data_IF_785915951880
#
_entry.id   IF_785915951880
#
_cell.length_a   1.000
_cell.length_b   1.000
_cell.length_c   1.000
_cell.angle_alpha   90.00
_cell.angle_beta   90.00
_cell.angle_gamma   90.00
#
_symmetry.space_group_name_H-M   'P 1'
#
loop_
_entity.id
_entity.type
_entity.pdbx_description
1 polymer ?
#
# COMPACT_ATOMS: atom_id res chain seq x y z
N UNK A 1 13.57 -14.48 17.37
CA UNK A 1 12.85 -14.98 16.08
C UNK A 1 11.73 -16.22 16.69
N UNK A 2 10.64 -15.48 16.63
CA UNK A 2 9.64 -16.06 16.90
C UNK A 2 9.42 -17.99 16.32
N UNK A 3 8.87 -18.70 16.52
CA UNK A 3 9.25 -20.21 16.14
C UNK A 3 7.97 -20.23 15.09
N UNK A 4 7.10 -18.92 15.35
CA UNK A 4 5.80 -18.78 13.80
C UNK A 4 6.75 -18.14 12.81
N UNK A 5 7.92 -17.91 12.54
CA UNK A 5 8.22 -17.48 11.35
C UNK A 5 8.97 -18.17 10.64
N UNK A 6 9.64 -19.21 11.39
CA UNK A 6 10.81 -19.97 10.46
C UNK A 6 10.02 -21.48 10.18
N UNK A 7 9.02 -21.56 10.09
CA UNK A 7 8.14 -22.51 9.27
C UNK A 7 7.62 -22.65 8.42
N UNK A 8 7.87 -23.07 6.70
CA UNK A 8 7.44 -22.73 5.55
C UNK A 8 5.58 -23.20 6.26
N UNK A 9 4.92 -22.11 6.72
CA UNK A 9 3.59 -22.50 6.84
C UNK A 9 3.02 -22.68 5.46
N UNK A 10 1.89 -23.54 6.13
CA UNK A 10 0.89 -23.95 4.82
C UNK A 10 -0.54 -22.64 5.27
N UNK A 11 -0.34 -21.76 4.20
CA UNK A 11 -1.30 -20.73 4.37
C UNK A 11 -2.82 -21.43 4.16
N UNK A 12 -3.54 -20.38 4.56
CA UNK A 12 -5.20 -20.95 4.48
C UNK A 12 -5.60 -20.24 3.19
N UNK A 13 -5.94 -21.33 2.37
CA UNK A 13 -6.53 -20.90 0.92
C UNK A 13 -7.52 -19.91 0.94
N UNK A 14 -7.42 -18.95 0.65
CA UNK A 14 -8.16 -17.60 0.91
C UNK A 14 -9.44 -17.29 -0.31
N UNK A 15 -9.10 -18.34 -1.17
CA UNK A 15 -10.28 -18.23 -2.25
C UNK A 15 -11.61 -19.14 -1.62
N UNK A 16 -11.36 -20.08 -0.72
CA UNK A 16 -12.84 -20.70 0.14
C UNK A 16 -13.45 -19.98 0.95
N UNK A 17 -12.55 -18.46 0.84
CA UNK A 17 -13.49 -17.75 2.78
C UNK A 17 -14.32 -17.32 2.15
N UNK A 18 -15.57 -17.48 2.93
CA UNK A 18 -16.76 -16.09 2.64
C UNK A 18 -16.33 -14.67 3.89
N UNK A 19 -15.61 -14.09 3.31
CA UNK A 19 -15.27 -13.03 3.18
C UNK A 19 -16.37 -12.03 4.17
N UNK A 20 -17.55 -12.19 4.01
CA UNK A 20 -18.33 -11.32 4.72
C UNK A 20 -18.88 -11.33 5.90
N UNK A 21 -18.04 -13.16 6.19
CA UNK A 21 -18.60 -13.64 7.53
C UNK A 21 -17.07 -13.76 8.10
N UNK A 22 -15.98 -13.11 7.52
CA UNK A 22 -14.48 -12.56 8.26
C UNK A 22 -14.23 -11.61 9.12
N UNK A 23 -14.22 -11.98 10.20
CA UNK A 23 -14.65 -11.07 11.59
C UNK A 23 -12.89 -10.80 11.94
N UNK A 24 -11.72 -11.67 11.96
CA UNK A 24 -10.19 -11.39 12.49
C UNK A 24 -9.53 -12.43 11.04
N UNK A 25 -8.25 -11.70 10.94
CA UNK A 25 -7.59 -12.19 10.38
C UNK A 25 -5.80 -12.24 10.52
N UNK A 26 -5.23 -13.14 10.05
CA UNK A 26 -3.70 -13.10 10.74
C UNK A 26 -2.82 -13.26 9.29
N UNK A 27 -2.34 -12.11 8.89
CA UNK A 27 -1.45 -12.43 7.73
C UNK A 27 -0.03 -12.36 8.29
N UNK A 28 1.00 -13.10 7.46
CA UNK A 28 2.46 -13.79 7.32
C UNK A 28 3.11 -12.97 5.89
N UNK A 29 3.61 -12.48 5.83
CA UNK A 29 4.91 -11.98 4.53
C UNK A 29 6.02 -12.06 5.05
N UNK A 30 6.13 -12.58 4.20
CA UNK A 30 8.04 -12.74 3.71
C UNK A 30 8.05 -12.09 2.76
N UNK A 31 9.63 -11.14 2.81
CA UNK A 31 10.13 -10.64 1.71
C UNK A 31 11.67 -10.78 1.58
N UNK A 32 12.20 -11.48 0.06
CA UNK A 32 13.71 -11.43 0.47
C UNK A 32 13.95 -10.35 -1.16
N UNK A 33 14.85 -10.22 -0.85
CA UNK A 33 15.49 -8.91 -2.07
C UNK A 33 17.01 -9.32 -1.77
N UNK A 34 17.41 -10.00 -3.06
CA UNK A 34 18.90 -9.70 -3.39
C UNK A 34 19.24 -8.64 -4.69
N UNK A 35 20.34 -8.24 -4.20
CA UNK A 35 21.14 -7.29 -5.15
C UNK A 35 22.31 -7.85 -5.29
N UNK A 36 22.43 -8.11 -6.99
CA UNK A 36 23.96 -8.54 -7.24
C UNK A 36 24.46 -7.76 -8.26
N UNK A 37 25.95 -7.10 -7.69
CA UNK A 37 26.26 -6.27 -8.38
C UNK A 37 27.48 -6.42 -9.12
N UNK A 38 28.05 -5.98 -10.48
CA UNK A 38 28.63 -6.84 -11.46
C UNK A 38 30.30 -6.48 -10.93
N UNK A 39 30.39 -5.30 -10.26
CA UNK A 39 31.34 -4.39 -9.71
C UNK A 39 31.16 -4.42 -8.00
N UNK A 40 32.50 -3.84 -7.15
CA UNK A 40 32.06 -3.40 -6.09
C UNK A 40 31.22 -1.91 -6.14
N UNK A 41 30.53 -1.76 -4.91
CA UNK A 41 29.67 -0.45 -4.84
C UNK A 41 30.41 0.05 -3.92
N UNK A 42 30.44 1.39 -3.22
CA UNK A 42 30.73 1.81 -2.28
C UNK A 42 29.53 3.17 -1.31
N UNK A 43 29.32 3.09 -0.38
CA UNK A 43 28.65 3.86 0.79
C UNK A 43 27.27 3.98 0.37
N UNK A 44 26.50 2.61 0.19
CA UNK A 44 25.14 2.52 0.03
C UNK A 44 24.56 3.01 1.24
N UNK A 45 23.43 3.56 0.80
CA UNK A 45 22.38 3.87 1.69
C UNK A 45 21.14 3.62 1.39
N UNK A 46 20.04 2.32 1.54
CA UNK A 46 19.31 2.23 1.12
C UNK A 46 18.34 2.07 2.27
N UNK A 47 17.32 2.21 1.66
CA UNK A 47 15.72 2.64 2.49
C UNK A 47 14.85 1.55 1.72
N UNK A 48 14.43 1.33 2.83
CA UNK A 48 13.11 -0.06 2.69
C UNK A 48 11.78 0.38 3.33
N UNK A 49 10.36 0.45 3.07
CA UNK A 49 9.21 0.48 3.10
C UNK A 49 8.62 -1.06 2.88
N UNK A 50 8.55 -1.79 3.73
CA UNK A 50 8.32 -3.50 3.57
C UNK A 50 7.61 -4.19 4.84
N UNK A 51 7.22 -3.17 5.74
CA UNK A 51 7.48 -3.43 6.80
C UNK A 51 5.94 -2.82 7.64
N UNK A 52 5.04 -3.33 7.73
CA UNK A 52 3.40 -2.71 8.06
C UNK A 52 3.86 -2.02 9.63
N UNK A 53 2.89 -0.60 9.56
CA UNK A 53 2.92 0.23 10.18
C UNK A 53 2.96 -0.51 11.73
N UNK A 54 2.89 0.11 13.15
CA UNK A 54 2.48 -0.63 14.09
C UNK A 54 0.73 -0.48 14.58
N UNK A 55 -0.26 -0.08 13.88
CA UNK A 55 -1.59 0.26 13.67
C UNK A 55 -1.58 0.90 12.39
N UNK A 56 -2.42 0.65 11.63
CA UNK A 56 -3.65 1.26 10.38
C UNK A 56 -4.96 0.80 10.70
N UNK A 57 -5.67 1.38 11.12
CA UNK A 57 -7.24 1.53 11.52
C UNK A 57 -7.07 -0.05 11.84
N UNK A 58 -8.18 -1.42 11.68
CA UNK A 58 -8.54 -2.45 11.93
C UNK A 58 -6.59 -3.21 12.31
N UNK A 59 -5.73 -3.02 11.31
CA UNK A 59 -4.71 -3.65 10.89
C UNK A 59 -3.63 -3.35 12.39
N UNK A 60 -3.07 -4.61 13.03
CA UNK A 60 -2.18 -4.30 13.78
C UNK A 60 -1.08 -5.12 13.58
N UNK A 61 0.23 -4.75 13.43
CA UNK A 61 1.59 -5.23 13.24
C UNK A 61 1.83 -5.65 14.85
N UNK A 62 1.62 -7.46 14.47
CA UNK A 62 1.99 -8.15 16.30
C UNK A 62 3.53 -8.24 16.17
N UNK A 63 4.39 -8.47 15.12
CA UNK A 63 6.02 -9.23 14.87
C UNK A 63 6.51 -8.68 13.87
N UNK A 64 7.96 -8.42 13.59
CA UNK A 64 8.46 -8.65 12.35
C UNK A 64 9.88 -8.63 12.57
N UNK A 65 10.62 -8.68 11.54
CA UNK A 65 12.11 -8.59 11.32
C UNK A 65 12.56 -8.18 10.27
N UNK A 66 13.92 -7.87 10.44
CA UNK A 66 14.62 -7.60 8.93
C UNK A 66 16.18 -8.08 9.26
N UNK A 67 16.54 -9.07 8.73
CA UNK A 67 18.12 -8.97 7.92
C UNK A 67 18.75 -8.94 7.03
N UNK A 68 20.00 -8.83 7.04
CA UNK A 68 20.94 -7.86 6.28
C UNK A 68 21.75 -8.93 6.14
N UNK A 69 22.38 -9.64 5.06
CA UNK A 69 23.74 -10.16 4.07
C UNK A 69 24.57 -9.58 3.81
N UNK A 70 25.88 -9.64 3.56
CA UNK A 70 26.89 -8.60 3.05
C UNK A 70 27.09 -7.89 3.91
N UNK A 71 28.60 -6.96 3.18
CA UNK A 71 28.79 -5.95 4.29
C UNK A 71 27.97 -4.58 4.45
N UNK A 72 27.51 -4.84 5.74
CA UNK A 72 26.31 -3.90 6.62
C UNK A 72 26.83 -3.01 7.58
N UNK A 73 27.02 -1.84 7.67
CA UNK A 73 27.53 -1.23 8.75
C UNK A 73 26.48 -0.71 9.85
N UNK A 74 25.23 -0.56 8.66
CA UNK A 74 24.50 0.16 10.21
C UNK A 74 23.20 -0.41 9.53
N UNK A 75 22.59 -0.30 10.32
CA UNK A 75 20.85 -0.72 10.25
C UNK A 75 19.74 0.26 11.31
N UNK A 76 19.16 1.29 11.04
CA UNK A 76 18.21 1.97 11.36
C UNK A 76 16.89 1.99 11.18
N UNK A 77 16.10 2.03 12.08
CA UNK A 77 14.65 2.18 12.21
C UNK A 77 13.45 3.60 12.41
N UNK A 78 12.99 3.65 11.61
CA UNK A 78 12.61 5.14 11.95
C UNK A 78 11.13 5.44 11.44
N UNK A 79 10.20 5.90 12.10
CA UNK A 79 8.69 6.36 11.55
C UNK A 79 8.98 7.71 10.92
N UNK A 80 8.66 7.77 9.81
CA UNK A 80 8.20 9.08 8.95
C UNK A 80 7.08 9.71 9.23
N UNK A 81 6.65 10.79 8.88
CA UNK A 81 5.62 11.72 9.18
C UNK A 81 3.99 11.64 8.53
N UNK A 82 3.98 10.20 7.78
CA UNK A 82 2.84 9.32 7.78
C UNK A 82 2.58 7.98 8.89
N UNK A 83 3.60 7.76 9.32
CA UNK A 83 3.41 6.78 10.37
C UNK A 83 4.29 5.68 9.46
N UNK A 84 4.94 5.39 8.56
CA UNK A 84 5.24 4.34 7.84
C UNK A 84 6.50 4.10 8.81
N UNK A 85 6.83 2.55 8.91
CA UNK A 85 7.64 2.02 9.46
C UNK A 85 8.95 2.04 8.41
N UNK A 86 10.34 3.20 8.09
CA UNK A 86 11.45 3.33 7.16
C UNK A 86 12.56 2.46 8.42
N UNK A 87 13.22 1.48 7.12
CA UNK A 87 13.96 0.84 7.26
C UNK A 87 15.38 1.39 6.98
N UNK A 88 16.30 1.84 7.39
CA UNK A 88 17.78 2.07 6.28
C UNK A 88 18.86 1.41 7.05
N UNK A 89 19.08 0.78 5.40
CA UNK A 89 20.06 0.27 5.66
C UNK A 89 21.53 0.72 4.49
N UNK A 90 22.74 1.13 5.42
CA UNK A 90 23.80 1.69 5.05
C UNK A 90 25.08 0.48 5.16
N UNK A 91 26.03 0.88 3.87
CA UNK A 91 27.11 -0.37 3.84
C UNK A 91 28.49 0.68 3.24
N UNK A 92 29.26 0.68 4.33
CA UNK A 92 30.78 1.02 3.53
C UNK A 92 31.03 0.57 2.21
N UNK A 93 30.70 -0.65 1.77
CA UNK A 93 31.45 -1.41 0.83
C UNK A 93 30.09 -2.70 0.62
N UNK A 94 30.03 -2.88 -0.79
CA UNK A 94 29.37 -4.06 -1.16
C UNK A 94 30.35 -4.90 -2.11
N UNK A 95 30.82 -6.06 -1.72
CA UNK A 95 31.39 -6.80 -3.05
C UNK A 95 31.29 -7.05 -4.35
N UNK A 96 30.02 -7.49 -4.21
CA UNK A 96 28.99 -8.54 -5.26
C UNK A 96 27.36 -8.30 -4.52
N UNK A 97 27.34 -8.99 -3.06
CA UNK A 97 25.36 -9.25 -2.80
C UNK A 97 25.39 -8.39 -1.90
N UNK A 98 24.01 -8.25 -1.71
CA UNK A 98 23.36 -7.65 -0.86
C UNK A 98 22.19 -8.34 -0.61
N UNK A 99 21.63 -8.81 0.29
CA UNK A 99 20.73 -10.02 0.57
C UNK A 99 19.81 -9.17 1.76
N UNK A 100 18.53 -8.66 1.33
CA UNK A 100 17.56 -7.97 2.43
C UNK A 100 16.43 -9.46 2.43
N UNK A 101 16.32 -9.47 4.04
CA UNK A 101 15.32 -10.64 3.98
C UNK A 101 14.23 -9.89 5.11
N UNK A 102 13.00 -9.88 4.97
CA UNK A 102 12.02 -9.23 6.16
C UNK A 102 11.10 -9.73 6.03
N UNK A 103 10.63 -10.19 7.22
CA UNK A 103 9.27 -10.72 8.14
C UNK A 103 8.31 -9.61 8.36
N UNK A 104 6.59 -9.96 8.78
CA UNK A 104 6.19 -9.53 9.43
C UNK A 104 5.01 -10.68 10.16
N UNK A 105 4.04 -10.13 11.01
CA UNK A 105 3.02 -10.71 11.24
C UNK A 105 1.80 -9.58 11.67
N UNK A 106 0.83 -9.32 11.21
CA UNK A 106 -0.04 -8.68 11.46
C UNK A 106 -1.39 -9.36 11.82
N UNK A 107 -2.25 -8.31 12.16
CA UNK A 107 -3.70 -9.16 12.48
C UNK A 107 -4.80 -8.05 12.18
N UNK A 108 -5.64 -8.32 11.91
CA UNK A 108 -6.72 -7.62 11.49
C UNK A 108 -7.95 -7.98 11.73
N UNK A 109 -8.56 -7.11 12.68
CA UNK A 109 -10.25 -7.33 13.14
C UNK A 109 -11.07 -6.03 12.63
N UNK A 110 -12.13 -6.63 12.69
CA UNK A 110 -13.31 -5.76 12.52
C UNK A 110 -14.04 -5.21 13.14
N UNK A 111 -14.43 -3.83 13.29
CA UNK A 111 -14.77 -3.21 14.24
C UNK A 111 -14.08 -2.29 15.02
N UNK A 112 -12.88 -2.15 14.52
CA UNK A 112 -11.88 -1.11 15.18
C UNK A 112 -11.75 0.05 14.10
N UNK A 113 -12.84 -0.41 12.97
CA UNK A 113 -13.18 0.83 12.13
C UNK A 113 -11.77 1.50 11.16
N UNK A 114 -11.75 2.31 10.09
CA UNK A 114 -10.99 2.64 9.46
C UNK A 114 -9.87 3.65 10.48
N UNK A 115 -8.54 3.73 9.74
CA UNK A 115 -7.44 4.64 10.23
C UNK A 115 -8.11 5.84 10.56
N UNK A 116 -8.20 6.46 12.35
CA UNK A 116 -8.06 7.51 12.20
C UNK A 116 -6.59 8.45 12.16
N UNK A 117 -7.22 9.91 11.82
CA UNK A 117 -6.07 10.72 12.30
C UNK A 117 -6.24 12.77 12.71
N UNK A 118 -5.62 13.08 12.68
CA UNK A 118 -6.16 14.48 13.14
C UNK A 118 -6.87 14.89 12.22
N UNK A 119 -7.51 16.05 12.21
CA UNK A 119 -8.46 17.29 11.59
C UNK A 119 -7.47 17.58 10.95
N UNK A 120 -6.06 18.30 10.53
CA UNK A 120 -5.78 19.02 10.38
C UNK A 120 -4.87 18.59 9.17
N UNK A 121 -5.36 16.68 9.00
CA UNK A 121 -4.79 16.08 7.85
C UNK A 121 -6.07 16.53 6.69
N UNK A 122 -6.71 17.32 7.20
CA UNK A 122 -8.39 17.59 5.95
C UNK A 122 -7.52 18.80 5.23
N UNK A 123 -6.57 19.37 5.73
CA UNK A 123 -6.63 20.93 5.29
C UNK A 123 -5.28 20.69 4.80
N UNK A 124 -4.28 19.56 4.90
CA UNK A 124 -3.04 19.40 4.44
C UNK A 124 -2.74 19.36 3.25
N UNK A 125 -1.61 20.52 2.68
CA UNK A 125 -0.99 20.95 1.54
C UNK A 125 -1.03 19.32 1.16
N UNK A 126 0.10 18.74 1.35
CA UNK A 126 0.57 17.33 1.10
C UNK A 126 -0.29 16.57 0.35
N UNK A 127 -1.67 16.70 1.04
CA UNK A 127 -2.84 15.67 0.28
C UNK A 127 -3.98 16.37 -0.39
N UNK A 128 -3.77 17.24 -0.83
CA UNK A 128 -5.21 18.29 -1.29
C UNK A 128 -3.69 18.49 -2.79
N UNK A 129 -2.86 18.97 -2.76
CA UNK A 129 -2.33 18.85 -3.94
C UNK A 129 -1.60 18.13 -5.20
N UNK A 130 -1.65 18.41 -5.99
CA UNK A 130 -0.57 17.40 -7.11
C UNK A 130 0.58 17.00 -6.30
N UNK A 131 1.24 15.90 -6.57
CA UNK A 131 2.65 15.51 -6.49
C UNK A 131 3.47 15.50 -8.15
N UNK A 132 4.60 14.77 -8.15
CA UNK A 132 5.25 14.28 -9.34
C UNK A 132 4.53 13.63 -10.54
N UNK A 133 4.01 12.14 -9.73
CA UNK A 133 2.99 11.46 -10.39
C UNK A 133 1.68 11.26 -10.71
N UNK A 134 1.11 12.54 -10.13
CA UNK A 134 -0.26 12.90 -9.51
C UNK A 134 -0.43 14.39 -10.74
N UNK A 135 0.24 14.60 -11.13
CA UNK A 135 0.31 16.24 -11.56
C UNK A 135 -0.78 15.87 -12.82
N UNK A 136 -1.52 16.63 -12.89
CA UNK A 136 -3.32 16.69 -13.97
C UNK A 136 -2.41 17.29 -15.88
N UNK A 137 -3.40 16.93 -15.98
CA UNK A 137 -3.20 17.55 -17.59
C UNK A 137 -4.73 18.27 -18.10
N UNK A 138 -5.21 18.53 -19.02
CA UNK A 138 -6.48 19.58 -19.39
C UNK A 138 -7.85 18.35 -18.80
N UNK A 139 -7.34 17.52 -19.65
CA UNK A 139 -8.17 16.13 -19.73
C UNK A 139 -8.50 15.61 -18.17
N UNK A 140 -7.44 15.43 -17.17
CA UNK A 140 -8.14 14.94 -16.04
C UNK A 140 -8.58 15.92 -15.60
N UNK A 141 -8.23 17.68 -15.44
CA UNK A 141 -9.13 18.69 -14.87
C UNK A 141 -10.61 18.74 -15.36
N UNK A 142 -10.86 18.50 -16.79
CA UNK A 142 -11.97 18.37 -17.24
C UNK A 142 -12.59 17.05 -16.80
N UNK A 143 -11.89 15.97 -16.64
CA UNK A 143 -12.50 14.68 -16.17
C UNK A 143 -12.95 15.60 -14.49
N UNK A 144 -12.44 15.66 -13.61
CA UNK A 144 -12.64 16.19 -12.41
C UNK A 144 -13.90 17.57 -12.41
N UNK A 145 -14.23 18.20 -13.03
CA UNK A 145 -15.22 18.98 -13.46
C UNK A 145 -16.70 18.24 -13.44
N UNK A 146 -16.24 17.72 -14.81
CA UNK A 146 -17.70 16.35 -14.56
C UNK A 146 -18.13 15.39 -13.73
N UNK A 147 -16.77 15.22 -12.94
CA UNK A 147 -16.85 14.22 -11.28
C UNK A 147 -18.16 15.18 -10.35
N UNK A 148 -17.11 16.72 -9.95
CA UNK A 148 -17.56 17.26 -9.37
C UNK A 148 -19.21 17.88 -9.30
N UNK A 149 -19.28 18.07 -10.64
CA UNK A 149 -20.63 18.97 -11.51
C UNK A 149 -22.01 17.48 -11.10
N UNK A 150 -21.79 16.89 -10.27
CA UNK A 150 -22.85 15.51 -10.14
C UNK A 150 -23.55 16.31 -8.96
N UNK A 151 -22.72 16.91 -7.89
CA UNK A 151 -23.03 17.07 -6.61
C UNK A 151 -22.70 16.24 -5.34
N UNK A 152 -22.34 15.17 -5.73
CA UNK A 152 -21.80 14.19 -4.76
C UNK A 152 -20.66 14.92 -3.81
N UNK A 153 -20.34 14.78 -2.58
CA UNK A 153 -19.32 15.04 -1.65
C UNK A 153 -18.80 14.09 -1.16
N UNK A 154 -17.93 13.95 -0.48
CA UNK A 154 -16.91 13.49 0.47
C UNK A 154 -16.53 11.87 0.27
N UNK A 155 -17.23 11.07 0.70
CA UNK A 155 -17.48 9.97 0.58
C UNK A 155 -18.10 9.26 -0.70
N UNK A 156 -19.01 10.05 -1.02
CA UNK A 156 -19.94 9.46 -2.12
C UNK A 156 -19.43 9.54 -3.76
N UNK A 157 -18.96 11.05 -3.36
CA UNK A 157 -18.04 11.49 -4.58
C UNK A 157 -16.49 10.60 -4.63
N UNK A 158 -16.29 10.30 -3.46
CA UNK A 158 -14.66 9.57 -3.31
C UNK A 158 -15.30 7.81 -3.94
N UNK A 159 -16.00 7.58 -4.18
CA UNK A 159 -16.85 6.40 -4.13
C UNK A 159 -16.74 6.23 -5.72
N UNK A 160 -17.60 7.58 -6.48
CA UNK A 160 -18.05 7.82 -7.72
C UNK A 160 -16.88 7.93 -8.59
N UNK A 161 -15.71 8.35 -8.18
CA UNK A 161 -14.50 8.37 -8.50
C UNK A 161 -13.56 7.22 -9.00
N UNK A 162 -13.95 6.31 -7.64
CA UNK A 162 -13.27 5.31 -7.91
C UNK A 162 -14.22 4.18 -8.45
N UNK A 163 -15.19 4.51 -8.97
CA UNK A 163 -15.67 3.33 -9.74
C UNK A 163 -15.51 4.13 -11.32
N UNK A 164 -15.91 5.30 -11.36
CA UNK A 164 -14.98 5.71 -12.88
C UNK A 164 -13.64 5.58 -13.12
N UNK A 165 -12.62 5.21 -12.21
CA UNK A 165 -11.75 4.90 -12.93
C UNK A 165 -11.68 3.55 -13.15
N UNK A 166 -12.12 3.03 -12.19
CA UNK A 166 -12.24 1.35 -13.28
C UNK A 166 -13.15 0.79 -13.69
N UNK A 167 -14.00 1.68 -14.35
CA UNK A 167 -14.80 1.21 -16.07
C UNK A 167 -13.95 1.90 -16.83
N UNK A 168 -12.69 3.12 -16.75
CA UNK A 168 -12.04 4.09 -17.65
C UNK A 168 -11.10 2.69 -18.49
N UNK A 169 -10.29 2.35 -17.03
CA UNK A 169 -9.12 1.95 -17.33
C UNK A 169 -8.97 0.11 -17.66
N UNK A 170 -8.41 -0.27 -18.14
CA UNK A 170 -8.11 -1.52 -18.82
C UNK A 170 -6.73 -1.91 -17.96
N UNK A 171 -7.03 -3.28 -17.10
CA UNK A 171 -5.78 -3.54 -16.25
C UNK A 171 -4.62 -4.39 -17.73
N UNK A 172 -3.18 -3.70 -17.39
CA UNK A 172 -2.44 -4.16 -18.27
C UNK A 172 -0.95 -4.24 -17.98
N UNK A 173 -0.33 -5.14 -17.80
CA UNK A 173 1.24 -5.50 -17.23
C UNK A 173 1.67 -5.00 -18.20
N UNK A 174 3.10 -4.24 -17.68
CA UNK A 174 4.51 -3.88 -18.70
C UNK A 174 4.03 -2.86 -19.49
N UNK A 175 2.83 -2.01 -19.29
CA UNK A 175 2.83 -1.10 -20.52
C UNK A 175 2.83 0.33 -19.41
N UNK A 176 3.34 0.47 -18.73
CA UNK A 176 3.72 1.27 -17.82
C UNK A 176 5.11 1.25 -16.87
N UNK A 177 5.73 2.07 -16.53
CA UNK A 177 6.36 1.93 -15.75
C UNK A 177 6.57 2.79 -14.19
N UNK A 178 7.03 2.23 -13.26
CA UNK A 178 7.10 3.19 -11.98
C UNK A 178 6.97 4.68 -12.03
N UNK A 179 7.97 5.18 -12.87
CA UNK A 179 7.49 6.78 -13.42
C UNK A 179 6.71 7.41 -14.65
N UNK A 180 5.46 6.41 -14.55
CA UNK A 180 4.48 6.86 -15.48
C UNK A 180 3.26 7.47 -14.55
N UNK A 181 3.02 9.05 -14.84
CA UNK A 181 2.13 9.53 -14.64
C UNK A 181 0.93 9.52 -14.77
N UNK A 182 0.10 10.16 -13.44
CA UNK A 182 -1.65 9.90 -13.77
C UNK A 182 -1.86 10.30 -15.39
N UNK A 183 -1.11 11.44 -15.55
CA UNK A 183 -1.84 12.01 -17.09
C UNK A 183 -1.63 11.09 -18.25
N UNK A 184 -0.15 10.43 -18.06
CA UNK A 184 -0.10 9.45 -19.32
C UNK A 184 -0.83 8.27 -19.06
N UNK A 185 -0.93 8.04 -18.02
CA UNK A 185 -1.64 6.78 -17.70
C UNK A 185 -3.31 6.92 -18.42
N UNK A 186 -3.55 7.75 -17.58
CA UNK A 186 -5.12 8.36 -18.05
C UNK A 186 -5.20 8.45 -19.57
N UNK A 187 -4.29 8.85 -20.41
CA UNK A 187 -4.16 9.50 -21.70
C UNK A 187 -4.32 8.02 -22.33
N UNK A 188 -3.70 7.10 -22.02
CA UNK A 188 -3.49 5.34 -22.41
C UNK A 188 -4.58 4.73 -22.56
N UNK A 189 -5.46 5.32 -21.23
CA UNK A 189 -6.39 4.27 -20.49
C UNK A 189 -6.38 2.82 -20.44
N UNK A 190 -5.12 2.76 -20.12
CA UNK A 190 -4.29 1.46 -19.69
C UNK A 190 -3.43 1.50 -18.40
N UNK A 191 -2.73 0.10 -17.49
CA UNK A 191 -2.06 0.35 -16.79
C UNK A 191 -2.17 -0.80 -15.85
N UNK A 192 -1.71 -0.49 -14.57
CA UNK A 192 -1.63 -1.46 -13.29
C UNK A 192 -2.20 -0.79 -12.24
N UNK A 193 -2.28 -1.04 -11.21
CA UNK A 193 -2.83 -0.98 -9.33
C UNK A 193 -2.24 0.59 -9.58
N UNK A 194 -0.67 1.28 -9.35
CA UNK A 194 -0.16 1.79 -9.40
C UNK A 194 -1.07 3.10 -10.27
N UNK A 195 -0.99 2.72 -11.49
CA UNK A 195 -1.99 3.70 -12.31
C UNK A 195 -3.05 4.09 -11.66
N UNK A 196 -4.02 3.10 -11.65
CA UNK A 196 -4.98 3.59 -11.50
C UNK A 196 -5.22 4.45 -10.09
N UNK A 197 -4.37 3.56 -8.85
CA UNK A 197 -4.26 4.87 -8.12
C UNK A 197 -3.70 6.10 -8.10
N UNK A 198 -2.90 6.34 -8.79
CA UNK A 198 -2.46 7.82 -9.35
C UNK A 198 -3.16 8.43 -10.19
N UNK A 199 -3.92 8.12 -10.73
CA UNK A 199 -5.29 9.00 -11.42
C UNK A 199 -6.64 8.97 -10.32
N UNK A 200 -6.88 8.11 -9.33
CA UNK A 200 -7.82 8.14 -8.72
C UNK A 200 -7.63 9.46 -7.59
N UNK A 201 -6.12 9.08 -7.41
CA UNK A 201 -5.54 10.35 -6.20
C UNK A 201 -5.64 11.73 -7.10
N UNK A 202 -5.28 12.01 -8.13
CA UNK A 202 -5.40 12.98 -9.04
C UNK A 202 -6.64 13.41 -9.10
N UNK A 203 -7.77 13.36 -9.19
CA UNK A 203 -8.99 13.44 -9.50
C UNK A 203 -9.38 14.00 -8.25
N UNK A 204 -9.21 13.10 -7.19
CA UNK A 204 -9.89 13.69 -5.54
C UNK A 204 -9.29 14.76 -5.26
N UNK A 205 -7.97 15.30 -5.68
CA UNK A 205 -7.28 16.19 -5.12
C UNK A 205 -7.74 17.79 -5.98
N UNK A 206 -8.30 17.42 -7.10
CA UNK A 206 -8.83 18.10 -8.23
C UNK A 206 -9.92 18.46 -7.50
N UNK A 207 -10.76 17.33 -6.92
CA UNK A 207 -12.07 17.93 -6.79
C UNK A 207 -12.35 18.37 -4.96
N UNK A 208 -11.08 18.70 -4.45
CA UNK A 208 -10.71 18.86 -2.87
C UNK A 208 -10.93 18.23 -1.78
N UNK A 209 -10.90 16.59 -2.15
CA UNK A 209 -10.69 15.80 -1.45
C UNK A 209 -9.53 15.45 -0.98
N UNK A 210 -9.06 15.64 0.56
CA UNK A 210 -7.55 14.52 0.96
C UNK A 210 -7.32 13.56 0.84
N UNK A 211 -6.32 13.35 -0.29
CA UNK A 211 -6.37 11.61 -0.58
C UNK A 211 -4.52 11.50 -0.63
N UNK A 212 -4.70 9.95 0.08
CA UNK A 212 -3.39 9.29 -0.15
C UNK A 212 -3.24 8.13 -0.68
N UNK A 213 -1.86 7.74 -1.20
CA UNK A 213 -1.52 6.48 -1.89
C UNK A 213 -1.40 5.47 -0.78
N UNK A 214 -1.96 4.41 -0.98
CA UNK A 214 -1.32 2.78 -0.53
C UNK A 214 -0.69 2.20 -0.82
N UNK A 215 0.30 1.71 -0.37
CA UNK A 215 1.26 0.23 -0.65
C UNK A 215 0.58 -0.69 0.14
N UNK A 216 0.69 -1.78 -0.63
CA UNK A 216 0.42 -2.71 0.58
C UNK A 216 0.25 -4.51 -0.38
N UNK A 217 -0.54 -4.92 -0.02
CA UNK A 217 -0.67 -6.47 -0.57
C UNK A 217 -1.89 -6.71 -0.48
N UNK A 218 -2.48 -7.41 -1.85
CA UNK A 218 -3.99 -8.46 -1.74
C UNK A 218 -3.55 -9.44 -1.93
N UNK A 219 -4.41 -10.38 -0.84
CA UNK A 219 -4.06 -11.90 -1.35
C UNK A 219 -4.90 -12.11 -2.08
N UNK A 220 -4.03 -13.01 -2.83
CA UNK A 220 -4.13 -13.52 -4.71
C UNK A 220 -3.32 -13.07 -5.40
N UNK A 221 -3.00 -11.86 -5.51
CA UNK A 221 -2.34 -11.18 -6.71
C UNK A 221 -0.60 -11.55 -6.55
N UNK A 222 0.07 -11.96 -5.63
CA UNK A 222 1.08 -12.43 -5.66
C UNK A 222 2.04 -11.17 -5.23
N UNK A 223 1.93 -9.94 -6.10
CA UNK A 223 2.56 -8.94 -6.02
C UNK A 223 2.27 -7.84 -4.91
N UNK A 224 2.92 -6.71 -5.13
CA UNK A 224 2.50 -5.87 -4.37
C UNK A 224 1.01 -5.31 -5.25
N UNK A 225 0.10 -4.18 -4.36
CA UNK A 225 -1.02 -3.67 -4.85
C UNK A 225 -1.13 -2.46 -4.30
N UNK A 226 -1.71 -1.46 -5.01
CA UNK A 226 -1.77 -0.04 -4.64
C UNK A 226 -3.23 -0.07 -4.38
N UNK A 227 -3.26 1.29 -3.40
CA UNK A 227 -5.19 1.91 -3.66
C UNK A 227 -5.27 3.10 -2.89
N UNK A 228 -6.21 4.34 -2.82
CA UNK A 228 -6.30 5.18 -2.17
C UNK A 228 -6.94 5.61 -1.02
N UNK A 229 -6.42 6.14 0.05
CA UNK A 229 -7.38 6.50 0.71
C UNK A 229 -8.14 8.01 0.83
N UNK A 230 -8.83 8.08 1.14
CA UNK A 230 -9.84 9.29 1.39
C UNK A 230 -10.06 9.84 2.55
N UNK A 231 -9.17 11.09 3.07
CA UNK A 231 -9.80 11.55 4.40
C UNK A 231 -11.12 12.28 4.46
N UNK A 232 -12.22 11.62 5.26
CA UNK A 232 -13.10 12.62 5.72
C UNK A 232 -13.46 12.74 7.14
N UNK A 233 -14.33 14.08 7.05
CA UNK A 233 -14.70 14.27 8.82
C UNK A 233 -14.81 12.95 9.47
N UNK A 234 -14.41 12.80 10.62
CA UNK A 234 -14.65 11.54 11.76
C UNK A 234 -15.97 12.67 12.95
N UNK A 235 -16.96 12.22 12.57
CA UNK A 235 -18.12 12.61 13.67
C UNK A 235 -18.07 11.97 15.06
N UNK A 236 -17.33 11.23 15.48
CA UNK A 236 -17.57 10.54 16.29
C UNK A 236 -15.77 11.62 17.17
N UNK A 237 -15.43 11.24 16.56
CA UNK A 237 -13.31 12.25 17.33
C UNK A 237 -13.28 13.51 17.13
N UNK A 238 -14.20 14.08 16.10
CA UNK A 238 -13.69 15.68 15.60
C UNK A 238 -12.35 15.72 14.64
N UNK A 239 -11.60 14.66 14.45
CA UNK A 239 -10.75 14.39 13.73
C UNK A 239 -11.05 13.99 12.20
N UNK A 240 -10.16 13.49 11.70
CA UNK A 240 -10.33 12.46 9.95
C UNK A 240 -10.34 11.22 10.03
N UNK A 241 -11.23 10.68 8.97
CA UNK A 241 -11.10 8.65 8.78
C UNK A 241 -10.66 9.33 7.67
N UNK A 242 -9.77 7.97 7.21
CA UNK A 242 -9.33 7.83 5.69
C UNK A 242 -10.21 6.85 5.75
N UNK A 243 -11.53 6.60 4.07
CA UNK A 243 -11.82 5.16 3.97
C UNK A 243 -11.14 4.88 2.47
N UNK A 244 -10.74 3.61 2.89
CA UNK A 244 -9.97 3.18 1.83
C UNK A 244 -10.40 2.29 0.43
N UNK A 245 -10.30 3.30 -0.75
CA UNK A 245 -11.08 2.77 -2.01
C UNK A 245 -9.35 2.01 -2.88
N UNK A 246 -10.43 0.39 -3.72
CA UNK A 246 -9.29 0.25 -4.73
C UNK A 246 -9.99 0.19 -6.09
N UNK A 247 -9.18 1.29 -6.63
CA UNK A 247 -9.64 2.03 -8.37
C UNK A 247 -9.64 0.39 -9.06
N UNK A 248 -8.60 -0.12 -8.77
CA UNK A 248 -8.23 -1.62 -9.94
C UNK A 248 -9.44 -2.29 -9.96
N UNK A 249 -10.21 -2.41 -8.87
CA UNK A 249 -11.09 -3.19 -7.90
C UNK A 249 -12.66 -2.63 -8.30
N UNK A 250 -12.59 -1.31 -8.31
CA UNK A 250 -13.78 -1.17 -8.09
C UNK A 250 -14.48 -0.54 -6.96
N UNK A 251 -14.11 -1.25 -5.64
CA UNK A 251 -14.41 -1.53 -4.68
C UNK A 251 -13.85 -0.80 -3.53
N UNK A 252 -14.64 -0.95 -2.06
CA UNK A 252 -14.00 -0.83 -0.91
C UNK A 252 -12.29 -1.53 -0.69
N UNK A 253 -11.72 -1.03 0.51
CA UNK A 253 -11.11 -2.12 0.76
C UNK A 253 -10.93 -2.80 2.09
N UNK A 254 -11.15 -4.31 2.05
CA UNK A 254 -12.12 -5.27 2.75
C UNK A 254 -10.98 -5.98 3.67
N UNK A 255 -11.38 -6.75 4.21
CA UNK A 255 -10.12 -7.90 5.17
C UNK A 255 -8.98 -8.44 4.42
N UNK A 256 -9.25 -8.68 3.02
CA UNK A 256 -8.27 -9.49 2.19
C UNK A 256 -6.82 -8.79 2.21
N UNK A 257 -6.75 -7.47 2.47
CA UNK A 257 -5.61 -6.53 1.96
C UNK A 257 -4.79 -6.75 3.18
N UNK A 258 -3.90 -6.09 2.86
CA UNK A 258 -2.58 -5.71 3.96
C UNK A 258 -2.19 -4.57 3.68
N UNK A 259 -1.81 -3.10 4.61
CA UNK A 259 -1.44 -1.83 4.30
C UNK A 259 0.41 -2.20 4.90
N UNK A 260 0.68 -1.93 4.12
CA UNK A 260 2.71 -1.92 4.23
C UNK A 260 3.16 0.24 4.56
N UNK A 261 2.52 0.93 3.79
CA UNK A 261 2.82 2.11 3.63
C UNK A 261 1.78 3.24 3.03
N UNK A 262 1.62 4.38 3.85
CA UNK A 262 1.26 5.31 3.10
C UNK A 262 1.82 6.57 2.54
N UNK A 263 1.51 7.32 1.57
CA UNK A 263 2.12 8.83 1.40
C UNK A 263 1.58 9.76 -0.14
N UNK A 264 2.13 10.53 -0.17
CA UNK A 264 1.59 11.29 -1.17
C UNK A 264 1.53 10.38 -2.77
N UNK A 265 2.11 9.45 -2.99
CA UNK A 265 2.23 8.71 -4.79
C UNK A 265 3.40 7.74 -3.92
N UNK A 266 3.51 7.07 -5.03
CA UNK A 266 3.97 5.79 -5.07
C UNK A 266 6.10 6.01 -4.82
N UNK A 267 6.51 7.48 -4.91
CA UNK A 267 7.66 7.64 -4.66
C UNK A 267 8.23 7.71 -3.29
N UNK A 268 6.81 7.92 -2.17
CA UNK A 268 6.90 8.16 -0.88
C UNK A 268 7.23 6.46 -0.53
N UNK A 269 6.52 5.70 -0.92
CA UNK A 269 5.97 4.28 -0.23
C UNK A 269 6.99 3.02 -1.09
N UNK A 270 7.47 3.42 -2.11
CA UNK A 270 8.71 2.72 -2.97
C UNK A 270 9.01 1.24 -1.89
N UNK A 271 8.76 0.21 -2.01
CA UNK A 271 9.13 -0.90 -1.44
C UNK A 271 10.72 -1.00 -1.02
N UNK A 272 11.67 -0.34 -1.60
CA UNK A 272 13.20 0.09 -1.91
C UNK A 272 13.40 1.06 -2.51
N UNK A 273 14.27 1.72 -2.07
CA UNK A 273 15.17 2.77 -3.00
C UNK A 273 16.64 3.00 -2.25
N UNK A 274 17.51 3.14 -3.13
CA UNK A 274 18.31 3.02 -2.57
C UNK A 274 19.65 3.80 -3.48
N UNK A 275 20.88 4.66 -3.28
CA UNK A 275 21.99 5.33 -3.64
C UNK A 275 23.31 4.88 -3.38
N UNK A 276 24.12 4.73 -4.40
CA UNK A 276 25.85 4.72 -3.99
C UNK A 276 26.69 4.95 -5.04
N UNK A 277 27.61 5.16 -4.45
CA UNK A 277 28.81 5.61 -5.50
C UNK A 277 29.67 4.13 -5.89
N UNK A 278 30.28 4.07 -7.07
CA UNK A 278 30.94 3.44 -8.11
C UNK A 278 30.34 2.79 -9.53
N UNK A 279 30.91 2.19 -10.20
CA UNK A 279 30.75 2.59 -11.67
C UNK A 279 29.56 0.47 -11.44
N UNK A 280 29.22 -0.04 -10.49
CA UNK A 280 28.81 -1.42 -10.53
C UNK A 280 27.06 -1.21 -10.90
N UNK A 281 26.69 -2.20 -11.65
CA UNK A 281 25.01 -2.39 -11.86
C UNK A 281 24.74 -3.30 -11.37
N UNK A 282 24.05 -2.75 -10.33
CA UNK A 282 22.98 -3.62 -9.48
C UNK A 282 21.59 -4.56 -10.20
N UNK A 283 21.29 -5.80 -10.20
CA UNK A 283 20.17 -6.23 -10.50
C UNK A 283 19.67 -6.78 -9.07
N UNK A 284 18.26 -6.50 -9.28
CA UNK A 284 17.65 -7.19 -8.42
C UNK A 284 16.44 -8.30 -8.38
N UNK A 285 16.55 -9.40 -7.65
CA UNK A 285 16.13 -10.07 -7.76
C UNK A 285 15.17 -10.28 -6.14
N UNK A 286 13.67 -10.32 -6.76
CA UNK A 286 12.59 -10.38 -5.47
C UNK A 286 12.01 -11.89 -5.16
N UNK A 287 11.61 -12.42 -3.88
CA UNK A 287 11.05 -13.38 -3.43
C UNK A 287 9.99 -13.05 -2.64
N UNK A 288 8.70 -13.16 -2.80
CA UNK A 288 7.76 -13.08 -1.91
C UNK A 288 6.70 -14.05 -1.53
N UNK A 289 6.05 -13.84 0.00
CA UNK A 289 4.96 -14.89 0.10
C UNK A 289 3.98 -14.25 1.19
N UNK A 290 3.13 -13.88 0.85
CA UNK A 290 1.68 -12.95 1.44
C UNK A 290 0.63 -14.66 1.80
N UNK A 291 0.25 -14.44 3.29
CA UNK A 291 -0.96 -15.60 3.07
C UNK A 291 -1.32 -15.30 4.79
N UNK A 292 -2.61 -15.91 4.86
CA UNK A 292 -2.77 -16.06 6.13
C UNK A 292 -2.60 -17.57 7.15
N UNK A 293 -2.38 -17.19 7.94
CA UNK A 293 -2.00 -18.49 9.04
C UNK A 293 -3.51 -18.43 9.85
N UNK A 294 -3.90 -17.68 10.09
CA UNK A 294 -5.36 -17.94 10.90
C UNK A 294 -6.69 -17.03 10.19
N UNK A 295 -7.97 -16.90 10.20
CA UNK A 295 -8.92 -16.52 10.07
C UNK A 295 -9.74 -17.20 10.96
N UNK A 296 -10.68 -16.03 11.85
CA UNK A 296 -12.02 -16.13 12.29
C UNK A 296 -13.37 -15.70 11.40
N UNK A 297 -14.38 -16.13 11.47
CA UNK A 297 -16.05 -16.65 10.88
C UNK A 297 -16.65 -15.49 11.99
N UNK A 298 -17.25 -14.85 11.64
CA UNK A 298 -18.65 -14.84 12.72
C UNK A 298 -19.30 -15.91 12.55
N UNK A 299 -20.47 -16.19 13.89
CA UNK A 299 -21.54 -16.89 14.15
C UNK A 299 -22.48 -17.38 12.55
N UNK A 300 -22.75 -18.29 12.05
CA UNK A 300 -23.44 -18.38 11.51
C UNK A 300 -24.84 -18.19 11.63
N UNK A 301 -25.66 -17.10 11.15
CA UNK A 301 -26.86 -17.28 11.71
C UNK A 301 -27.87 -18.53 11.76
N UNK A 302 -27.65 -19.50 12.34
CA UNK A 302 -28.21 -20.58 12.95
C UNK A 302 -29.57 -20.59 12.57
N UNK A 303 -29.87 -20.89 11.92
CA UNK A 303 -31.88 -21.13 12.39
C UNK A 303 -32.32 -20.86 13.52
N UNK A 304 -33.23 -20.30 13.80
CA UNK A 304 -33.56 -20.34 15.08
C UNK A 304 -34.58 -21.88 15.07
N UNK A 305 -34.29 -22.68 15.70
CA UNK A 305 -34.94 -23.88 16.42
C UNK A 305 -36.32 -23.24 16.66
N UNK A 306 -37.21 -23.68 16.12
CA UNK A 306 -38.77 -23.81 16.15
C UNK A 306 -38.73 -24.53 17.25
N UNK A 307 -38.70 -24.78 18.52
CA UNK A 307 -39.22 -24.97 19.25
C UNK A 307 -41.09 -25.22 19.40
#
# INVERSE_FOLDING_TARGET
MTAIVRQDHDFIDHKVLDWDRVVATRFVLRQRMTYVYDRPIHRLRHRLMVVPPVRHGDQMRIDHGVDVSGAVNTITKRVDGFGNQMIQVEAAKVTEVLELETWAVADRTVGQGPTRVGAESLSDPRLLSPSPLTWPNDALEDAARRLASGGETGVDLARHINTWVFRLMRYRPAVTTIDTTAARAFGMAQGVCQDYAHIMLCLCRLCGLPARYVSGHLLGEGGSHAWVEVLVPDPDTGGARAIPFDPTHGREVGMSYLTIAVGREYSDVAPTYGTYSGEGIGELSTAKRVGLTSVELAPSNGAAEIG
#
